data_IF_491271857870
#
_entry.id   IF_491271857870
#
_cell.length_a   1.000
_cell.length_b   1.000
_cell.length_c   1.000
_cell.angle_alpha   90.00
_cell.angle_beta   90.00
_cell.angle_gamma   90.00
#
_symmetry.space_group_name_H-M   'P 1'
#
loop_
_entity.id
_entity.type
_entity.pdbx_description
1 polymer ?
#
# COMPACT_ATOMS: atom_id res chain seq x y z
N UNK A 1 20.45 -14.75 7.09
CA UNK A 1 19.92 -13.87 5.96
C UNK A 1 19.09 -13.74 7.25
N UNK A 2 19.48 -11.82 7.41
CA UNK A 2 18.69 -11.29 8.26
C UNK A 2 17.70 -10.53 7.91
N UNK A 3 16.70 -11.21 7.95
CA UNK A 3 15.02 -9.97 7.23
C UNK A 3 13.98 -10.06 8.64
N UNK A 4 13.56 -8.31 8.27
CA UNK A 4 12.84 -7.96 8.56
C UNK A 4 11.56 -7.98 8.42
N UNK A 5 10.23 -9.14 8.96
CA UNK A 5 9.05 -9.01 8.72
C UNK A 5 7.94 -8.36 9.07
N UNK A 6 7.20 -7.26 8.65
CA UNK A 6 6.18 -6.74 9.03
C UNK A 6 4.82 -6.86 8.44
N UNK A 7 4.17 -7.75 9.29
CA UNK A 7 2.77 -8.68 8.68
C UNK A 7 1.89 -7.21 9.06
N UNK A 8 1.32 -7.09 8.33
CA UNK A 8 0.17 -5.20 8.29
C UNK A 8 -1.46 -6.55 7.56
N UNK A 9 -2.20 -6.92 8.45
CA UNK A 9 -3.15 -7.73 8.30
C UNK A 9 -4.44 -6.83 7.88
N UNK A 10 -4.55 -5.47 8.53
CA UNK A 10 -5.31 -4.51 8.36
C UNK A 10 -4.98 -3.30 8.00
N UNK A 11 -5.32 -2.42 7.34
CA UNK A 11 -5.08 -0.83 7.08
C UNK A 11 -5.73 0.20 8.28
N UNK A 12 -4.89 0.28 9.97
CA UNK A 12 -5.33 1.22 10.54
C UNK A 12 -4.47 2.34 10.31
N UNK A 13 -5.02 3.26 10.58
CA UNK A 13 -4.10 4.60 10.76
C UNK A 13 -4.10 5.08 11.98
N UNK A 14 -3.72 4.47 13.13
CA UNK A 14 -3.62 5.43 14.86
C UNK A 14 -2.50 5.62 15.57
N UNK A 15 -2.56 5.35 16.18
CA UNK A 15 -1.59 5.84 17.33
C UNK A 15 -0.63 4.49 17.52
N UNK A 16 -1.40 3.02 17.89
CA UNK A 16 -0.59 1.96 18.14
C UNK A 16 0.45 1.42 16.61
N UNK A 17 -0.61 1.44 15.63
CA UNK A 17 0.05 1.67 14.05
C UNK A 17 1.46 2.08 14.12
N UNK A 18 1.48 3.28 14.56
CA UNK A 18 3.02 4.30 14.34
C UNK A 18 3.92 3.56 15.83
N UNK A 19 3.25 3.83 16.67
CA UNK A 19 4.08 3.48 17.61
C UNK A 19 4.90 1.91 17.33
N UNK A 20 3.97 0.59 17.21
CA UNK A 20 4.11 -0.68 16.27
C UNK A 20 5.59 -0.68 15.12
N UNK A 21 5.17 0.42 14.04
CA UNK A 21 5.64 0.70 13.33
C UNK A 21 7.45 1.17 13.45
N UNK A 22 7.70 2.41 14.33
CA UNK A 22 8.58 2.97 14.97
C UNK A 22 9.57 1.96 15.32
N UNK A 23 9.39 0.90 16.33
CA UNK A 23 9.11 -0.06 17.15
C UNK A 23 10.28 -0.77 16.48
N UNK A 24 9.57 -1.53 14.90
CA UNK A 24 9.91 -2.17 14.26
C UNK A 24 11.53 -1.33 13.50
N UNK A 25 10.99 -0.48 12.81
CA UNK A 25 12.39 0.03 11.90
C UNK A 25 13.71 0.31 13.12
N UNK A 26 13.56 0.95 14.12
CA UNK A 26 14.32 1.26 15.41
C UNK A 26 15.16 -0.35 15.76
N UNK A 27 14.26 -1.41 15.41
CA UNK A 27 15.02 -2.74 15.64
C UNK A 27 15.44 -3.13 14.22
N UNK A 28 15.49 -2.94 13.10
CA UNK A 28 15.56 -3.15 11.66
C UNK A 28 17.30 -2.41 11.78
N UNK A 29 17.09 -1.19 12.24
CA UNK A 29 18.17 -0.54 12.25
C UNK A 29 19.07 -0.63 13.51
N UNK A 30 18.77 -1.49 14.19
CA UNK A 30 19.81 -1.88 15.54
C UNK A 30 20.46 -3.17 14.99
N UNK A 31 19.87 -3.77 14.29
CA UNK A 31 20.55 -5.74 13.84
C UNK A 31 20.75 -5.77 12.46
N UNK A 32 21.33 -4.50 11.48
CA UNK A 32 21.67 -4.17 11.27
C UNK A 32 21.00 -5.11 9.57
N UNK A 33 19.78 -4.74 9.63
CA UNK A 33 18.79 -5.72 8.67
C UNK A 33 18.57 -4.92 7.52
N UNK A 34 19.54 -5.32 6.36
CA UNK A 34 19.33 -5.04 5.03
C UNK A 34 18.42 -5.12 3.93
N UNK A 35 17.31 -6.45 4.53
CA UNK A 35 16.14 -6.26 3.76
C UNK A 35 14.95 -6.40 4.44
N UNK A 36 13.57 -5.79 4.13
CA UNK A 36 12.99 -5.87 4.78
C UNK A 36 11.32 -6.43 3.97
N UNK A 37 10.29 -7.16 4.80
CA UNK A 37 9.37 -7.53 3.79
C UNK A 37 8.01 -7.17 4.46
N UNK A 38 7.41 -6.17 4.01
CA UNK A 38 5.72 -6.11 4.44
C UNK A 38 4.76 -7.42 3.95
N UNK A 39 4.43 -8.13 4.51
CA UNK A 39 3.07 -9.29 4.32
C UNK A 39 1.61 -8.31 4.61
N UNK A 40 1.52 -8.17 2.90
CA UNK A 40 -0.22 -7.67 2.77
C UNK A 40 -1.26 -8.95 2.37
N UNK A 41 -0.51 -10.19 2.43
CA UNK A 41 -1.82 -10.82 2.00
C UNK A 41 -2.30 -11.06 2.92
N UNK A 42 -4.00 -11.31 2.42
CA UNK A 42 -4.79 -11.27 3.21
C UNK A 42 -5.20 -10.01 3.96
N UNK A 43 -4.80 -9.07 3.45
CA UNK A 43 -5.12 -7.73 4.22
C UNK A 43 -6.21 -7.12 3.10
N UNK A 44 -7.49 -6.59 3.32
CA UNK A 44 -8.44 -6.44 2.95
C UNK A 44 -8.61 -5.31 2.57
N UNK A 45 -7.82 -4.13 3.62
CA UNK A 45 -8.05 -2.70 3.37
C UNK A 45 -8.06 -2.26 4.06
N UNK A 46 -8.55 -0.80 4.02
CA UNK A 46 -8.69 0.11 5.46
C UNK A 46 -8.48 1.67 5.60
N UNK A 47 -7.41 2.16 5.80
CA UNK A 47 -7.01 3.45 5.56
C UNK A 47 -5.98 3.77 5.02
N UNK A 48 -5.86 4.27 3.95
CA UNK A 48 -4.91 4.20 2.93
C UNK A 48 -3.51 4.91 3.36
N UNK A 49 -3.75 5.92 4.49
CA UNK A 49 -2.27 6.54 5.16
C UNK A 49 -1.68 6.03 5.84
N UNK A 50 -1.49 4.60 5.61
CA UNK A 50 -0.64 3.40 6.45
C UNK A 50 0.34 3.41 5.79
N UNK A 51 0.11 3.55 4.88
CA UNK A 51 1.24 3.37 3.12
C UNK A 51 2.23 4.60 3.32
N UNK A 52 1.53 5.77 3.04
CA UNK A 52 2.22 7.00 3.63
C UNK A 52 3.18 7.36 4.69
N UNK A 53 2.52 6.63 5.83
CA UNK A 53 2.84 6.32 7.47
C UNK A 53 4.61 5.37 7.32
N UNK A 54 4.32 4.48 6.52
CA UNK A 54 5.51 3.84 6.22
C UNK A 54 6.24 4.28 5.01
N UNK A 55 6.35 4.86 4.05
CA UNK A 55 6.89 5.07 3.24
C UNK A 55 8.17 6.71 3.96
N UNK A 56 7.88 7.23 4.67
CA UNK A 56 8.49 8.03 6.14
C UNK A 56 9.65 7.47 6.33
N UNK A 57 9.46 6.11 6.65
CA UNK A 57 10.72 5.25 7.34
C UNK A 57 11.80 4.73 5.81
N UNK A 58 11.59 4.91 5.05
CA UNK A 58 12.16 4.79 3.77
C UNK A 58 13.23 5.79 3.55
N UNK A 59 14.48 5.91 2.58
CA UNK A 59 15.21 6.59 1.73
C UNK A 59 15.17 6.72 0.50
N UNK A 60 13.47 8.14 0.83
CA UNK A 60 13.26 8.96 -0.50
C UNK A 60 12.99 9.99 -0.42
N UNK A 61 12.88 11.28 -1.25
CA UNK A 61 13.06 12.18 -1.02
C UNK A 61 11.53 12.62 -1.14
N UNK A 62 11.10 12.22 -2.57
CA UNK A 62 9.68 12.31 -2.99
C UNK A 62 9.05 11.35 -3.71
N UNK A 63 7.74 11.11 -3.60
CA UNK A 63 6.79 9.90 -4.07
C UNK A 63 5.66 10.95 -4.66
N UNK A 64 5.15 9.77 -5.91
CA UNK A 64 3.79 9.95 -6.33
C UNK A 64 2.99 9.25 -4.96
N UNK A 65 1.52 10.30 -4.58
CA UNK A 65 0.60 9.38 -3.83
C UNK A 65 -0.45 9.42 -4.63
N UNK A 66 -1.68 9.22 -4.02
CA UNK A 66 -2.98 8.69 -4.58
C UNK A 66 -3.34 9.60 -5.59
N UNK A 67 -3.85 9.44 -6.88
CA UNK A 67 -4.48 10.54 -8.17
C UNK A 67 -6.12 10.20 -7.63
N UNK A 68 -6.71 11.18 -7.19
CA UNK A 68 -8.11 10.74 -7.43
C UNK A 68 -8.50 12.24 -7.77
N UNK A 69 -10.33 11.65 -8.04
CA UNK A 69 -11.27 12.77 -8.77
C UNK A 69 -12.19 12.64 -7.39
N UNK A 70 -12.60 13.97 -7.17
CA UNK A 70 -13.41 13.99 -5.71
C UNK A 70 -14.24 14.67 -6.35
N UNK A 71 -16.30 14.13 -6.64
CA UNK A 71 -17.57 15.08 -6.70
C UNK A 71 -17.90 15.31 -5.15
N UNK A 72 -18.00 16.79 -5.26
CA UNK A 72 -19.02 17.50 -4.50
C UNK A 72 -19.87 17.81 -4.61
N UNK A 73 -21.51 17.47 -4.66
CA UNK A 73 -22.48 18.06 -5.77
C UNK A 73 -22.22 18.41 -7.01
N UNK A 74 -22.59 19.53 -7.36
CA UNK A 74 -22.04 19.76 -8.85
C UNK A 74 -20.47 19.79 -9.36
N UNK A 75 -19.91 19.76 -8.18
CA UNK A 75 -18.32 20.15 -8.38
C UNK A 75 -17.84 18.86 -9.01
N UNK A 76 -16.65 19.16 -9.46
CA UNK A 76 -15.46 17.95 -9.54
C UNK A 76 -14.22 18.62 -9.27
N UNK A 77 -13.48 18.13 -8.19
CA UNK A 77 -12.43 18.27 -8.18
C UNK A 77 -10.98 16.87 -8.45
N UNK A 78 -10.07 17.54 -9.17
CA UNK A 78 -9.27 17.06 -9.93
C UNK A 78 -7.78 16.88 -8.99
N UNK A 79 -7.74 16.10 -8.23
CA UNK A 79 -6.50 15.98 -7.68
C UNK A 79 -5.10 14.10 -8.66
N UNK A 80 -5.14 14.73 -9.33
CA UNK A 80 -3.93 13.93 -9.84
C UNK A 80 -2.36 14.78 -10.18
N UNK A 81 -1.70 13.86 -10.14
CA UNK A 81 -0.09 14.19 -10.88
C UNK A 81 0.86 14.73 -9.33
N UNK A 82 -0.07 14.67 -8.40
CA UNK A 82 0.41 15.22 -7.12
C UNK A 82 1.64 14.07 -6.46
N UNK A 83 2.77 15.18 -6.71
CA UNK A 83 4.38 14.98 -6.21
C UNK A 83 4.38 15.21 -4.39
N UNK A 84 4.30 14.41 -3.34
CA UNK A 84 4.28 14.09 -1.92
C UNK A 84 5.66 14.49 -1.60
N UNK A 85 6.59 15.42 -1.12
CA UNK A 85 7.36 15.55 0.02
C UNK A 85 7.76 14.57 1.20
N UNK A 86 8.80 13.85 0.88
CA UNK A 86 8.69 12.55 1.92
C UNK A 86 8.89 13.28 3.29
N UNK A 87 8.42 12.87 4.20
CA UNK A 87 8.47 13.97 6.08
C UNK A 87 9.77 12.51 6.31
N UNK A 88 10.71 12.35 6.20
CA UNK A 88 11.36 11.13 6.58
C UNK A 88 11.19 11.62 8.29
N UNK A 89 11.64 10.28 9.09
CA UNK A 89 11.72 10.02 10.02
C UNK A 89 12.85 9.43 10.74
N UNK A 90 13.54 9.98 11.91
CA UNK A 90 15.07 10.09 12.26
C UNK A 90 15.76 8.56 12.16
N UNK A 91 14.66 6.94 11.99
CA UNK A 91 14.68 6.28 11.16
C UNK A 91 14.87 5.99 9.85
N UNK A 92 15.72 5.86 9.38
CA UNK A 92 15.57 5.83 7.76
C UNK A 92 16.59 4.49 7.39
N UNK A 93 15.56 3.05 6.76
CA UNK A 93 15.90 2.68 6.43
C UNK A 93 16.14 2.80 4.35
N UNK A 94 17.24 2.07 4.04
CA UNK A 94 18.27 2.16 2.72
C UNK A 94 18.37 1.08 1.98
N UNK A 95 17.68 -0.05 2.82
CA UNK A 95 18.04 -1.72 2.68
C UNK A 95 17.00 -1.99 1.32
N UNK A 96 16.64 -3.16 1.18
CA UNK A 96 15.77 -3.72 -0.10
C UNK A 96 14.48 -4.23 0.65
N UNK A 97 13.24 -3.42 -0.01
CA UNK A 97 11.83 -3.82 0.53
C UNK A 97 11.01 -4.72 -0.38
N UNK A 98 10.87 -5.67 0.51
CA UNK A 98 9.37 -6.78 -0.46
C UNK A 98 8.06 -6.40 -0.20
N UNK A 99 7.67 -6.38 -0.92
CA UNK A 99 6.14 -7.00 -0.56
C UNK A 99 5.06 -7.90 -0.67
N UNK A 100 4.75 -8.70 0.02
CA UNK A 100 4.06 -10.09 -0.24
C UNK A 100 2.31 -10.07 -0.48
N UNK A 101 1.79 -10.11 -1.89
CA UNK A 101 0.40 -9.82 -2.55
C UNK A 101 0.04 -11.21 -2.78
N UNK A 102 -1.64 -10.90 -2.35
CA UNK A 102 -2.71 -12.10 -2.88
C UNK A 102 -3.76 -11.67 -3.37
N UNK A 103 -4.44 -12.58 -4.18
CA UNK A 103 -5.92 -12.00 -4.40
C UNK A 103 -6.71 -11.13 -3.19
N UNK A 104 -6.13 -11.82 -1.81
CA UNK A 104 -7.19 -10.75 -0.47
C UNK A 104 -6.15 -9.41 -0.61
N UNK A 105 -5.61 -8.97 -0.88
CA UNK A 105 -4.83 -7.44 -0.89
C UNK A 105 -5.53 -6.84 -1.58
N UNK A 106 -6.14 -6.09 -0.94
CA UNK A 106 -7.36 -5.06 -1.44
C UNK A 106 -7.44 -3.68 -0.81
N UNK A 107 -8.09 -3.02 -1.72
CA UNK A 107 -8.16 -1.26 -0.93
C UNK A 107 -6.84 -0.86 -1.07
N UNK A 108 -7.05 -0.52 0.03
CA UNK A 108 -5.84 0.69 0.76
C UNK A 108 -4.72 -0.71 0.79
N UNK A 109 -5.01 -1.82 1.03
CA UNK A 109 -3.53 -2.86 1.28
C UNK A 109 -3.11 -3.29 -0.17
N UNK A 110 -3.98 -2.91 -1.50
CA UNK A 110 -3.59 -2.57 -2.35
C UNK A 110 -2.90 -1.33 -3.08
N UNK A 111 -3.69 -0.40 -2.33
CA UNK A 111 -2.69 1.00 -2.32
C UNK A 111 -1.42 0.82 -1.91
N UNK A 112 -1.23 0.01 -1.08
CA UNK A 112 0.26 0.26 -0.34
C UNK A 112 1.14 -0.54 -1.55
N UNK A 113 0.81 -1.57 -2.04
CA UNK A 113 1.09 -2.22 -2.74
C UNK A 113 1.65 -1.27 -4.32
N UNK A 114 0.71 -0.58 -4.82
CA UNK A 114 0.67 0.31 -5.77
C UNK A 114 1.77 1.67 -5.57
N UNK A 115 1.74 2.02 -4.21
CA UNK A 115 2.54 3.13 -4.07
C UNK A 115 4.51 2.89 -3.81
N UNK A 116 4.39 1.65 -3.39
CA UNK A 116 5.50 0.89 -3.48
C UNK A 116 6.11 0.49 -4.88
N UNK A 117 5.21 -0.36 -6.19
CA UNK A 117 5.38 -0.81 -7.45
C UNK A 117 5.49 0.48 -7.87
N UNK A 118 4.52 1.44 -8.45
CA UNK A 118 4.74 2.43 -9.27
C UNK A 118 5.76 3.84 -8.91
N UNK A 119 6.31 3.61 -7.82
CA UNK A 119 7.34 4.66 -7.36
C UNK A 119 8.60 3.64 -7.63
N UNK A 120 8.83 2.55 -7.44
CA UNK A 120 9.88 1.84 -7.42
C UNK A 120 10.81 1.41 -6.40
N UNK A 121 9.95 1.99 -5.28
CA UNK A 121 10.54 1.86 -3.98
C UNK A 121 10.55 0.46 -3.31
N UNK A 122 10.36 -0.99 -3.94
CA UNK A 122 10.47 -1.82 -4.00
C UNK A 122 10.18 -3.50 -4.73
N UNK A 123 10.28 -4.62 -4.31
CA UNK A 123 9.70 -6.01 -4.83
C UNK A 123 8.35 -6.59 -4.77
N UNK A 124 7.46 -6.68 -5.59
CA UNK A 124 6.20 -7.27 -5.28
C UNK A 124 6.41 -8.59 -5.39
N UNK A 125 6.09 -9.35 -4.56
CA UNK A 125 6.03 -11.01 -4.98
C UNK A 125 4.80 -11.67 -4.43
N UNK A 126 4.28 -12.59 -5.04
CA UNK A 126 3.08 -13.52 -4.90
C UNK A 126 2.27 -13.19 -5.80
N UNK A 127 1.03 -12.81 -5.83
CA UNK A 127 -0.25 -13.21 -6.38
C UNK A 127 -0.80 -11.66 -7.06
N UNK A 128 -1.31 -11.31 -7.86
CA UNK A 128 -1.89 -9.94 -8.34
C UNK A 128 -3.17 -9.86 -7.16
N UNK A 129 -3.05 -8.60 -7.05
CA UNK A 129 -4.13 -7.55 -5.99
C UNK A 129 -5.24 -7.69 -6.17
N UNK A 130 -6.41 -8.24 -5.22
CA UNK A 130 -7.69 -8.01 -5.71
C UNK A 130 -8.58 -7.25 -6.29
N UNK A 131 -8.07 -6.22 -6.33
CA UNK A 131 -8.52 -5.04 -6.89
C UNK A 131 -8.13 -4.10 -8.19
N UNK A 132 -8.74 -3.24 -8.67
CA UNK A 132 -7.91 -2.53 -9.42
C UNK A 132 -7.68 -1.31 -8.79
N UNK A 133 -6.40 -0.65 -8.92
CA UNK A 133 -5.83 0.68 -8.67
C UNK A 133 -7.81 1.69 -8.66
N UNK A 134 -7.83 1.98 -10.07
CA UNK A 134 -8.58 2.46 -10.93
C UNK A 134 -9.92 1.92 -10.55
N UNK A 135 -10.23 2.51 -9.20
CA UNK A 135 -11.87 2.26 -8.69
C UNK A 135 -12.54 3.11 -7.86
N UNK A 136 -13.62 3.12 -7.52
CA UNK A 136 -14.13 3.87 -6.46
C UNK A 136 -14.52 3.69 -5.39
N UNK A 137 -14.25 4.71 -4.42
CA UNK A 137 -14.37 4.17 -2.97
C UNK A 137 -14.94 5.53 -2.42
N UNK A 138 -14.67 5.98 -0.76
CA UNK A 138 -14.88 7.24 0.36
C UNK A 138 -16.69 6.93 -0.15
N UNK A 139 -17.22 6.43 0.39
CA UNK A 139 -18.58 6.13 0.63
C UNK A 139 -19.32 7.08 1.33
N UNK A 140 -20.44 7.47 0.96
CA UNK A 140 -21.22 8.38 1.71
C UNK A 140 -22.73 7.60 1.94
N UNK A 141 -23.38 7.43 3.19
CA UNK A 141 -24.39 6.23 3.51
C UNK A 141 -25.71 7.31 3.70
N UNK A 142 -26.32 6.96 3.05
CA UNK A 142 -27.63 7.96 2.75
C UNK A 142 -29.22 6.67 3.15
N UNK A 143 -29.72 7.01 3.86
CA UNK A 143 -31.03 6.08 4.33
C UNK A 143 -32.43 6.29 3.45
N UNK A 144 -33.23 6.02 2.86
CA UNK A 144 -34.33 5.83 2.21
C UNK A 144 -35.28 6.02 2.92
N UNK A 145 -36.38 7.07 2.85
CA UNK A 145 -37.08 7.38 3.86
C UNK A 145 -38.20 6.79 4.05
N UNK A 146 -38.56 6.04 3.07
CA UNK A 146 -39.49 5.28 2.71
C UNK A 146 -39.42 3.92 3.50
N UNK A 147 -38.49 2.87 2.86
CA UNK A 147 -37.49 1.78 3.13
C UNK A 147 -36.94 1.61 4.04
N UNK A 148 -36.25 3.05 4.54
CA UNK A 148 -35.71 2.95 5.34
C UNK A 148 -33.90 1.92 4.84
N UNK A 149 -33.88 1.42 4.18
CA UNK A 149 -32.66 0.86 3.41
C UNK A 149 -31.69 1.89 2.98
N UNK A 150 -30.60 1.43 3.46
CA UNK A 150 -29.07 2.01 3.46
C UNK A 150 -28.49 1.91 1.70
N UNK A 151 -28.13 3.38 1.69
CA UNK A 151 -27.49 3.45 -0.29
C UNK A 151 -25.89 3.25 0.59
N UNK A 152 -25.59 3.29 -0.20
CA UNK A 152 -23.67 3.61 -0.10
C UNK A 152 -23.22 4.24 -1.49
N UNK A 153 -22.93 5.27 -1.40
CA UNK A 153 -22.59 6.08 -2.70
C UNK A 153 -21.35 6.35 -2.53
N UNK A 154 -20.23 6.06 -3.68
CA UNK A 154 -18.85 6.52 -3.66
C UNK A 154 -19.27 8.18 -4.48
N UNK A 155 -18.50 8.81 -3.23
CA UNK A 155 -17.97 9.95 -4.50
C UNK A 155 -16.73 10.48 -4.80
N UNK A 156 -15.36 9.47 -4.61
CA UNK A 156 -14.17 9.42 -5.48
C UNK A 156 -13.90 8.78 -5.82
N UNK A 157 -13.24 8.75 -7.33
CA UNK A 157 -13.11 8.30 -8.26
C UNK A 157 -11.55 8.20 -7.84
N UNK A 158 -11.03 7.00 -7.73
CA UNK A 158 -9.72 6.83 -7.85
C UNK A 158 -8.43 6.19 -9.09
N UNK A 159 -7.50 6.56 -9.17
CA UNK A 159 -6.61 6.43 -10.67
C UNK A 159 -5.42 5.95 -10.10
N UNK A 160 -4.78 4.75 -10.79
CA UNK A 160 -3.76 4.28 -10.92
C UNK A 160 -2.61 5.50 -10.68
N UNK A 161 -1.40 5.61 -10.34
CA UNK A 161 -0.40 6.30 -10.35
C UNK A 161 0.28 6.60 -11.57
N UNK A 162 1.06 4.95 -12.05
CA UNK A 162 1.36 4.71 -13.61
C UNK A 162 0.10 4.70 -14.19
N UNK A 163 -0.13 5.72 -14.91
CA UNK A 163 -1.13 5.64 -16.10
C UNK A 163 -0.88 4.97 -17.47
N UNK A 164 0.56 4.43 -17.43
CA UNK A 164 0.52 3.23 -18.60
C UNK A 164 0.25 1.94 -18.15
N UNK A 165 -0.51 1.20 -16.53
CA UNK A 165 -0.79 0.45 -16.35
C UNK A 165 -2.13 0.41 -16.15
N UNK A 166 -3.00 1.74 -15.72
CA UNK A 166 -4.51 1.95 -16.18
C UNK A 166 -5.08 0.73 -16.36
N UNK A 167 -6.01 -0.28 -15.71
CA UNK A 167 -6.95 -1.20 -15.64
C UNK A 167 -5.92 -2.34 -15.55
N UNK A 168 -5.08 -2.41 -14.98
CA UNK A 168 -4.55 -3.46 -14.87
C UNK A 168 -4.37 -3.62 -12.90
N UNK A 169 -4.53 -4.56 -12.39
CA UNK A 169 -4.01 -4.48 -10.79
C UNK A 169 -2.81 -4.58 -10.77
N UNK A 170 -2.07 -4.98 -9.33
CA UNK A 170 -1.26 -4.51 -9.46
C UNK A 170 -0.47 -5.83 -9.72
N UNK A 171 0.14 -6.09 -10.12
CA UNK A 171 0.75 -7.24 -10.78
C UNK A 171 2.31 -7.41 -10.09
N UNK A 172 2.79 -8.77 -9.63
CA UNK A 172 3.85 -8.87 -8.29
C UNK A 172 4.82 -9.11 -10.11
N UNK A 173 6.16 -8.75 -9.47
CA UNK A 173 7.38 -9.09 -10.43
C UNK A 173 7.91 -10.42 -10.15
N UNK A 174 7.79 -10.99 -9.29
CA UNK A 174 7.95 -12.30 -9.43
C UNK A 174 6.46 -13.08 -9.08
N UNK A 175 5.47 -13.42 -10.14
CA UNK A 175 4.53 -14.11 -9.61
C UNK A 175 4.97 -15.97 -9.07
N UNK A 176 4.36 -15.80 -7.80
CA UNK A 176 4.28 -16.97 -7.07
C UNK A 176 2.95 -17.29 -6.59
N UNK A 177 2.79 -18.89 -6.17
CA UNK A 177 1.70 -18.95 -5.46
C UNK A 177 2.00 -18.19 -3.82
N UNK A 178 0.53 -17.78 -2.90
CA UNK A 178 1.05 -16.59 -2.45
C UNK A 178 1.17 -17.54 -1.35
N UNK A 179 1.11 -18.95 -0.48
CA UNK A 179 2.25 -19.84 0.17
C UNK A 179 3.79 -19.74 -0.26
N UNK A 180 3.74 -19.83 -1.59
CA UNK A 180 5.20 -19.75 -1.87
C UNK A 180 6.48 -18.34 -1.56
N UNK A 181 5.47 -17.47 -1.61
CA UNK A 181 5.76 -15.92 -1.79
C UNK A 181 7.14 -15.62 -0.88
N UNK A 182 6.87 -15.49 0.75
CA UNK A 182 8.01 -15.54 1.54
C UNK A 182 9.40 -16.36 1.24
N UNK A 183 9.24 -17.97 0.65
CA UNK A 183 10.48 -18.67 0.73
C UNK A 183 10.78 -17.66 -1.19
N UNK A 184 9.81 -17.45 -1.51
CA UNK A 184 10.77 -16.87 -2.95
C UNK A 184 11.57 -15.68 -2.57
N UNK A 185 10.99 -14.89 -1.86
CA UNK A 185 11.45 -13.61 -1.19
C UNK A 185 13.38 -14.12 -0.90
N UNK A 186 13.11 -15.19 0.30
CA UNK A 186 14.40 -16.13 0.23
C UNK A 186 15.55 -16.04 -0.54
N UNK A 187 15.13 -17.05 -1.79
CA UNK A 187 15.37 -16.78 -2.80
C UNK A 187 16.31 -15.87 -3.56
N UNK A 188 15.59 -15.26 -3.32
CA UNK A 188 16.10 -13.48 -4.24
C UNK A 188 17.36 -13.16 -3.48
N UNK A 189 17.20 -13.11 -1.82
CA UNK A 189 17.87 -12.09 -1.34
C UNK A 189 19.37 -13.44 -0.72
N UNK A 190 19.30 -14.76 -1.23
CA UNK A 190 20.29 -15.50 -1.41
C UNK A 190 21.02 -15.52 -2.43
N UNK A 191 20.38 -15.09 -3.24
CA UNK A 191 20.79 -14.79 -5.06
C UNK A 191 21.69 -13.83 -5.01
N UNK A 192 21.50 -12.71 -4.15
CA UNK A 192 22.39 -11.77 -4.57
C UNK A 192 24.06 -11.57 -3.62
#
# INVERSE_FOLDING_TARGET
>A
NNVGIFTLTTCVDNEEYRKVLGDFFKEVLAEDIENVVVDLRWNGGGNSWVANEFIKYLDVEEYKSWDCQVRFGWYLFDNRDIIYKNQKKQQVFDGELYVLTNVKTYSAAMDFAMLIADNDLGTIVGEASGNLPDSYGDIVYFQMPNSKLMLCVSHKRWYRIDQTKSGEPIMPDYEVESSEALEKVYELIGAK
#
